data_IF_106512326999
#
_entry.id   IF_106512326999
#
_cell.length_a   1.000
_cell.length_b   1.000
_cell.length_c   1.000
_cell.angle_alpha   90.00
_cell.angle_beta   90.00
_cell.angle_gamma   90.00
#
_symmetry.space_group_name_H-M   'P 1'
#
loop_
_entity.id
_entity.type
_entity.pdbx_description
1 polymer ?
#
# COMPACT_ATOMS: atom_id res chain seq x y z
N UNK A 1 -13.84 -14.25 13.17
CA UNK A 1 -14.26 -13.25 12.22
C UNK A 1 -13.97 -12.08 12.79
N UNK A 2 -15.52 -12.01 14.13
CA UNK A 2 -15.60 -10.50 14.91
C UNK A 2 -14.26 -10.30 16.07
N UNK A 3 -13.93 -11.78 16.29
CA UNK A 3 -12.48 -12.01 17.54
C UNK A 3 -11.37 -9.92 16.92
N UNK A 4 -11.49 -9.85 15.94
CA UNK A 4 -10.62 -9.16 15.39
C UNK A 4 -10.89 -7.53 15.39
N UNK A 5 -12.00 -7.60 15.14
CA UNK A 5 -12.54 -6.07 15.36
C UNK A 5 -12.83 -5.59 16.74
N UNK A 6 -12.93 -6.29 17.64
CA UNK A 6 -12.64 -6.11 19.11
C UNK A 6 -11.56 -5.34 19.66
N UNK A 7 -10.55 -5.99 18.69
CA UNK A 7 -8.74 -5.61 18.95
C UNK A 7 -8.72 -4.50 18.41
N UNK A 8 -9.47 -3.29 17.70
CA UNK A 8 -9.35 -2.48 17.06
C UNK A 8 -9.43 -1.40 17.92
N UNK A 9 -10.45 -1.42 18.98
CA UNK A 9 -10.61 -0.32 19.96
C UNK A 9 -9.59 -0.34 20.90
N UNK A 10 -9.15 0.92 21.02
CA UNK A 10 -7.80 1.07 21.58
C UNK A 10 -7.91 2.63 22.53
N UNK A 11 -8.24 2.29 24.02
CA UNK A 11 -8.38 3.58 25.06
C UNK A 11 -7.37 4.45 25.17
N UNK A 12 -5.65 3.37 25.26
CA UNK A 12 -5.02 3.57 26.12
C UNK A 12 -3.50 3.14 25.36
N UNK A 13 -2.34 3.66 26.12
CA UNK A 13 -1.19 2.71 25.60
C UNK A 13 -1.01 2.08 25.84
N UNK A 14 -1.34 1.03 27.29
CA UNK A 14 -1.11 0.53 27.94
C UNK A 14 -1.67 -1.29 27.16
N UNK A 15 -2.71 -1.09 26.73
CA UNK A 15 -3.84 -1.51 25.58
C UNK A 15 -2.39 -2.42 24.64
N UNK A 16 -1.78 -1.44 24.29
CA UNK A 16 -0.94 -1.88 22.69
C UNK A 16 -0.09 -3.52 22.84
N UNK A 17 0.66 -2.93 24.73
CA UNK A 17 1.29 -4.11 25.17
C UNK A 17 0.85 -5.35 25.25
N UNK A 18 -0.37 -5.70 25.44
CA UNK A 18 -1.53 -6.84 25.36
C UNK A 18 -1.45 -7.45 23.75
N UNK A 19 -1.66 -6.37 23.25
CA UNK A 19 -1.68 -6.47 21.40
C UNK A 19 -2.82 -6.43 21.22
N UNK A 20 -2.78 -5.20 20.36
CA UNK A 20 -4.18 -4.48 19.31
C UNK A 20 -3.73 -4.77 18.19
N UNK A 21 -5.08 -4.49 17.00
CA UNK A 21 -4.79 -4.24 16.16
C UNK A 21 -5.29 -2.27 15.84
N UNK A 22 -4.25 -1.85 15.08
CA UNK A 22 -4.46 -0.47 14.71
C UNK A 22 -4.67 -0.54 13.41
N UNK A 23 -5.74 0.73 12.87
CA UNK A 23 -6.21 0.89 11.19
C UNK A 23 -5.80 2.37 11.09
N UNK A 24 -4.27 2.28 10.11
CA UNK A 24 -3.85 3.35 9.91
C UNK A 24 -4.17 3.97 8.47
N UNK A 25 -4.49 5.52 8.12
CA UNK A 25 -4.68 5.69 7.03
C UNK A 25 -3.30 6.32 6.47
N UNK A 26 -2.47 5.52 5.97
CA UNK A 26 -1.09 5.83 5.30
C UNK A 26 -0.81 6.70 4.46
N UNK A 27 -0.67 8.18 4.62
CA UNK A 27 -0.76 9.30 3.83
C UNK A 27 0.40 8.86 2.71
N UNK A 28 0.30 9.61 1.94
CA UNK A 28 1.20 9.82 0.24
C UNK A 28 2.40 9.75 0.81
N UNK A 29 3.30 9.09 -0.03
CA UNK A 29 4.76 9.61 -0.31
C UNK A 29 5.55 9.20 1.47
N UNK A 30 4.63 8.06 2.10
CA UNK A 30 5.34 7.10 3.28
C UNK A 30 5.22 6.03 2.82
N UNK A 31 7.16 5.19 3.41
CA UNK A 31 6.67 4.03 3.56
C UNK A 31 5.44 3.27 4.76
N UNK A 32 5.58 2.17 4.39
CA UNK A 32 4.90 1.11 5.53
C UNK A 32 5.61 0.99 6.63
N UNK A 33 6.69 0.96 6.32
CA UNK A 33 7.68 1.07 7.68
C UNK A 33 7.75 2.54 8.30
N UNK A 34 7.43 3.69 7.60
CA UNK A 34 7.66 5.25 8.30
C UNK A 34 6.56 4.91 9.76
N UNK A 35 5.48 4.85 8.78
CA UNK A 35 4.41 4.55 9.70
C UNK A 35 4.36 3.71 10.83
N UNK A 36 5.07 2.63 11.06
CA UNK A 36 5.24 1.89 11.78
C UNK A 36 6.06 2.01 13.20
N UNK A 37 7.31 2.73 12.14
CA UNK A 37 8.37 3.69 12.82
C UNK A 37 7.86 5.03 13.94
N UNK A 38 6.89 5.32 13.25
CA UNK A 38 6.17 6.87 14.03
C UNK A 38 5.51 5.90 15.47
N UNK A 39 4.88 5.28 15.09
CA UNK A 39 3.68 5.34 16.21
C UNK A 39 5.06 4.25 17.10
N UNK A 40 5.77 3.46 17.00
CA UNK A 40 6.98 2.61 17.46
C UNK A 40 7.75 4.34 18.63
N UNK A 41 7.81 5.17 17.70
CA UNK A 41 8.96 6.28 18.19
C UNK A 41 8.24 6.80 19.41
N UNK A 42 6.54 7.54 19.30
CA UNK A 42 5.83 7.43 20.09
C UNK A 42 5.51 7.13 21.34
N UNK A 43 5.19 5.73 21.33
CA UNK A 43 5.14 4.77 22.46
C UNK A 43 6.55 4.72 23.18
N UNK A 44 7.43 4.69 22.18
CA UNK A 44 9.20 5.04 23.53
C UNK A 44 9.31 6.29 23.95
N UNK A 45 8.90 7.21 23.38
CA UNK A 45 9.37 8.79 24.03
C UNK A 45 8.67 8.71 25.16
N UNK A 46 8.04 8.08 25.90
CA UNK A 46 7.26 8.78 27.17
C UNK A 46 7.79 7.53 28.44
N UNK A 47 9.20 6.87 28.01
CA UNK A 47 9.91 5.54 28.27
C UNK A 47 9.30 4.69 29.31
N UNK A 48 7.42 4.49 28.72
CA UNK A 48 7.09 3.74 29.21
C UNK A 48 7.03 2.18 28.39
N UNK A 49 8.17 1.90 27.27
CA UNK A 49 7.55 1.11 26.46
C UNK A 49 9.16 0.80 25.61
N UNK A 50 10.51 0.30 26.34
CA UNK A 50 11.43 0.25 26.10
C UNK A 50 11.24 -0.40 24.97
N UNK A 51 10.80 -1.32 25.06
CA UNK A 51 10.92 -2.69 24.32
C UNK A 51 9.50 -3.30 23.85
N UNK A 52 9.03 -2.86 22.47
CA UNK A 52 7.26 -3.34 22.17
C UNK A 52 7.45 -4.19 21.05
N UNK A 53 6.80 -5.24 20.51
CA UNK A 53 6.63 -5.78 19.24
C UNK A 53 5.29 -4.55 18.25
N UNK A 54 5.68 -4.82 17.10
CA UNK A 54 4.82 -4.16 15.92
C UNK A 54 5.60 -4.51 14.46
N UNK A 55 4.34 -4.25 14.18
CA UNK A 55 4.41 -4.65 12.58
C UNK A 55 2.99 -4.95 11.68
N UNK A 56 3.26 -4.64 10.92
CA UNK A 56 2.23 -4.77 9.50
C UNK A 56 1.51 -5.44 8.98
N UNK A 57 0.49 -5.34 8.63
CA UNK A 57 -0.40 -6.66 7.88
C UNK A 57 -0.23 -6.20 6.53
N UNK A 58 0.87 -6.25 5.40
CA UNK A 58 0.72 -5.83 4.31
C UNK A 58 1.17 -4.79 3.35
N UNK A 59 2.27 -4.61 2.82
CA UNK A 59 2.89 -3.32 2.65
C UNK A 59 2.10 -2.61 1.40
N UNK A 60 2.04 -1.18 1.57
CA UNK A 60 1.49 -0.53 0.62
C UNK A 60 3.08 0.42 0.26
N UNK A 61 3.13 0.56 -1.00
CA UNK A 61 4.33 1.40 -1.81
C UNK A 61 4.04 2.98 -1.46
N UNK A 62 5.28 3.68 -1.53
CA UNK A 62 5.36 5.28 -0.99
C UNK A 62 3.82 5.89 -1.53
N UNK A 63 3.89 5.74 -2.82
CA UNK A 63 2.76 6.23 -3.34
C UNK A 63 1.42 6.08 -3.51
N UNK A 64 1.26 4.77 -2.55
CA UNK A 64 0.13 4.47 -2.09
C UNK A 64 -0.53 4.92 -1.26
N UNK A 65 -2.08 5.40 -0.86
CA UNK A 65 -2.67 5.82 0.28
C UNK A 65 -3.58 4.67 0.97
N UNK A 66 -3.79 4.85 1.78
CA UNK A 66 -5.16 4.43 2.66
C UNK A 66 -4.47 2.95 3.81
N UNK A 67 -5.39 1.71 3.91
CA UNK A 67 -5.62 1.10 5.16
C UNK A 67 -4.34 0.63 4.82
N UNK A 68 -3.40 0.90 6.26
CA UNK A 68 -2.47 0.11 6.87
C UNK A 68 -2.65 -0.79 8.19
N UNK A 69 -2.93 -2.05 8.16
CA UNK A 69 -3.06 -2.74 9.55
C UNK A 69 -1.85 -3.10 10.53
N UNK A 70 -1.54 -2.68 10.89
CA UNK A 70 -0.40 -2.62 12.37
C UNK A 70 -0.95 -3.21 13.23
N UNK A 71 -0.21 -4.36 13.69
CA UNK A 71 -0.31 -5.02 15.03
C UNK A 71 0.75 -4.62 15.89
N UNK A 72 -0.16 -4.67 17.56
CA UNK A 72 1.06 -4.77 18.33
C UNK A 72 1.14 -5.85 19.23
N UNK A 73 1.95 -6.18 20.20
CA UNK A 73 1.65 -6.66 21.33
C UNK A 73 2.01 -8.57 20.85
N UNK A 74 0.99 -8.78 21.41
CA UNK A 74 0.86 -11.02 21.10
C UNK A 74 0.22 -10.84 20.04
N UNK A 75 -0.30 -9.76 19.28
CA UNK A 75 -1.34 -9.77 17.78
C UNK A 75 0.24 -9.47 16.77
N UNK A 76 0.91 -8.94 16.70
CA UNK A 76 2.08 -9.26 16.33
C UNK A 76 2.12 -10.96 15.14
N UNK A 77 1.61 -12.10 15.85
CA UNK A 77 1.94 -12.94 15.68
C UNK A 77 0.86 -13.60 14.59
N UNK A 78 -0.09 -13.02 14.51
CA UNK A 78 -1.46 -12.66 13.32
C UNK A 78 -1.42 -12.49 12.30
N UNK A 79 -0.10 -11.50 12.10
CA UNK A 79 -0.14 -10.95 10.81
C UNK A 79 -0.19 -11.40 9.47
N UNK A 80 -0.19 -12.95 9.58
CA UNK A 80 0.25 -13.32 8.46
C UNK A 80 -1.19 -14.09 8.27
N UNK A 81 -1.96 -14.53 9.37
CA UNK A 81 -3.53 -14.67 9.23
C UNK A 81 -4.45 -13.45 8.64
N UNK A 82 -4.00 -12.14 8.86
CA UNK A 82 -4.56 -11.03 8.56
C UNK A 82 -4.30 -10.79 7.11
N UNK A 83 -2.97 -11.03 6.82
CA UNK A 83 -2.72 -10.74 5.37
C UNK A 83 -3.26 -11.57 4.38
N UNK A 84 -3.90 -13.02 4.59
CA UNK A 84 -4.54 -13.68 3.91
C UNK A 84 -5.77 -13.22 3.31
N UNK A 85 -7.01 -12.38 4.16
CA UNK A 85 -7.86 -11.72 3.38
C UNK A 85 -7.81 -11.22 2.30
N UNK A 86 -8.90 -10.85 0.71
CA UNK A 86 -8.99 -10.02 0.28
C UNK A 86 -8.73 -8.73 0.57
N UNK A 87 -8.32 -7.63 -0.67
CA UNK A 87 -7.79 -6.22 -0.55
C UNK A 87 -9.24 -5.36 -1.53
N UNK A 88 -9.01 -4.17 -1.32
CA UNK A 88 -9.91 -3.70 -2.17
C UNK A 88 -8.98 -2.34 -2.57
N UNK A 89 -8.79 -1.83 -3.53
CA UNK A 89 -8.44 -0.64 -3.91
C UNK A 89 -9.22 -0.12 -5.21
N UNK A 90 -9.07 1.76 -4.71
CA UNK A 90 -9.18 2.65 -5.61
C UNK A 90 -7.97 3.37 -6.49
N UNK A 91 -7.72 3.46 -7.89
CA UNK A 91 -6.94 3.85 -8.23
C UNK A 91 -6.90 4.81 -9.43
N UNK A 92 -6.34 4.71 -10.27
CA UNK A 92 -5.76 5.79 -11.32
C UNK A 92 -4.96 4.97 -12.20
N UNK A 93 -5.07 4.97 -13.76
CA UNK A 93 -3.86 4.31 -14.49
C UNK A 93 -3.91 5.21 -15.70
N UNK A 94 -2.70 5.83 -16.08
CA UNK A 94 -2.51 6.48 -17.07
C UNK A 94 -1.87 5.85 -18.32
N UNK A 95 -2.84 5.87 -19.41
CA UNK A 95 -2.75 4.97 -20.27
C UNK A 95 -1.56 5.93 -21.56
N UNK A 96 -1.03 4.93 -22.80
CA UNK A 96 -0.41 5.90 -23.12
C UNK A 96 1.09 5.88 -23.15
N UNK A 97 1.83 5.39 -22.37
CA UNK A 97 3.23 5.39 -21.83
C UNK A 97 3.79 4.12 -20.97
N UNK A 98 4.49 3.97 -20.81
CA UNK A 98 4.88 3.12 -19.97
C UNK A 98 6.20 3.74 -18.73
N UNK A 99 6.18 2.78 -17.30
CA UNK A 99 7.56 3.48 -16.94
C UNK A 99 8.59 2.10 -16.36
N UNK A 100 9.41 1.58 -15.79
CA UNK A 100 10.28 0.59 -15.48
C UNK A 100 9.51 -0.08 -14.41
N UNK A 101 8.84 1.18 -13.24
CA UNK A 101 8.18 0.57 -12.02
C UNK A 101 6.83 0.45 -11.88
N UNK A 102 6.28 0.27 -13.20
CA UNK A 102 5.20 0.41 -13.43
C UNK A 102 3.90 1.64 -12.39
N UNK A 103 4.42 2.14 -12.10
CA UNK A 103 3.72 3.73 -11.58
C UNK A 103 4.69 5.07 -11.82
N UNK A 104 4.35 6.02 -10.83
CA UNK A 104 5.17 7.40 -10.87
C UNK A 104 6.09 7.39 -10.30
N UNK A 105 7.35 6.40 -9.58
CA UNK A 105 8.83 6.36 -9.10
C UNK A 105 9.44 6.45 -10.45
N UNK A 106 8.91 6.24 -11.89
CA UNK A 106 10.26 6.41 -12.91
C UNK A 106 9.57 6.94 -13.44
N UNK A 107 10.23 7.38 -15.16
CA UNK A 107 9.92 8.87 -15.33
C UNK A 107 9.36 7.32 -16.51
N UNK A 108 8.20 8.33 -17.07
CA UNK A 108 7.50 7.12 -18.95
C UNK A 108 8.36 7.94 -19.59
N UNK A 109 8.06 6.66 -19.93
CA UNK A 109 8.77 5.82 -21.32
C UNK A 109 7.65 5.29 -22.68
N UNK A 110 8.40 5.10 -23.59
CA UNK A 110 7.23 4.62 -24.85
C UNK A 110 6.16 4.76 -25.36
N UNK A 111 6.08 6.25 -25.37
CA UNK A 111 4.91 7.28 -25.31
C UNK A 111 3.94 6.66 -26.99
N UNK A 112 2.54 6.36 -26.70
CA UNK A 112 1.70 5.81 -27.59
C UNK A 112 0.36 6.84 -27.94
N UNK A 113 -0.60 6.95 -28.78
CA UNK A 113 -1.52 7.58 -28.81
C UNK A 113 -2.63 6.88 -28.27
N UNK A 114 -3.47 7.80 -27.36
CA UNK A 114 -5.00 6.95 -26.77
C UNK A 114 -5.99 7.19 -27.79
N UNK A 115 -6.26 8.64 -28.68
CA UNK A 115 -7.45 8.99 -29.32
C UNK A 115 -7.93 7.69 -29.61
N UNK A 116 -7.60 6.36 -30.17
CA UNK A 116 -8.56 5.61 -30.38
C UNK A 116 -9.19 5.28 -29.49
N UNK A 117 -9.31 4.91 -27.83
CA UNK A 117 -9.49 4.37 -27.27
C UNK A 117 -11.25 4.29 -26.49
N UNK A 118 -11.86 3.78 -26.78
CA UNK A 118 -13.51 4.09 -26.23
C UNK A 118 -13.18 3.41 -24.84
N UNK A 119 -14.43 3.27 -23.80
CA UNK A 119 -14.67 3.04 -23.06
C UNK A 119 -15.21 1.44 -23.28
N UNK A 120 -15.89 1.24 -24.27
CA UNK A 120 -16.24 -0.47 -24.26
C UNK A 120 -14.69 -1.50 -24.61
N UNK A 121 -14.24 -0.40 -25.27
CA UNK A 121 -12.84 -1.28 -25.37
C UNK A 121 -11.97 -1.43 -24.07
N UNK A 122 -11.91 -0.11 -23.16
CA UNK A 122 -11.54 -0.22 -22.04
C UNK A 122 -12.08 -1.85 -21.17
N UNK A 123 -13.58 -1.60 -21.05
CA UNK A 123 -14.44 -2.30 -20.11
C UNK A 123 -14.20 -4.73 -20.94
N UNK A 124 -13.60 -4.30 -22.06
CA UNK A 124 -13.46 -5.36 -23.07
C UNK A 124 -12.53 -6.04 -22.01
N UNK A 125 -11.60 -5.35 -22.44
CA UNK A 125 -9.62 -5.59 -21.57
C UNK A 125 -10.04 -5.86 -20.09
N UNK A 126 -10.71 -4.88 -19.43
CA UNK A 126 -11.27 -4.91 -18.05
C UNK A 126 -11.67 -6.65 -17.73
N UNK A 127 -12.99 -7.07 -18.27
CA UNK A 127 -13.37 -8.07 -17.90
C UNK A 127 -12.29 -9.58 -18.05
N UNK A 128 -11.26 -9.27 -19.06
CA UNK A 128 -10.30 -10.72 -19.36
C UNK A 128 -9.52 -10.60 -18.00
N UNK A 129 -9.46 -9.44 -16.92
CA UNK A 129 -8.77 -10.23 -15.71
C UNK A 129 -9.32 -10.75 -14.84
N UNK A 130 -10.42 -10.72 -14.44
CA UNK A 130 -11.27 -11.33 -13.73
C UNK A 130 -11.05 -12.60 -13.63
N UNK A 131 -10.95 -13.00 -12.40
CA UNK A 131 -10.80 -14.99 -11.75
C UNK A 131 -9.59 -15.23 -11.58
N UNK A 132 -9.28 -16.43 -11.51
CA UNK A 132 -7.84 -16.66 -11.13
C UNK A 132 -6.83 -16.42 -12.25
N UNK A 133 -5.37 -16.14 -12.30
CA UNK A 133 -4.36 -15.84 -13.31
C UNK A 133 -3.17 -15.76 -12.86
N UNK A 134 -2.12 -16.03 -13.46
CA UNK A 134 -0.54 -15.98 -13.09
C UNK A 134 0.03 -14.51 -13.49
N UNK A 135 0.44 -13.84 -12.59
CA UNK A 135 0.88 -12.27 -12.39
C UNK A 135 2.39 -12.27 -12.15
N UNK A 136 2.87 -11.62 -13.04
CA UNK A 136 4.48 -11.08 -13.18
C UNK A 136 4.40 -10.31 -11.97
N UNK A 137 5.05 -10.06 -10.57
CA UNK A 137 5.42 -9.11 -9.71
C UNK A 137 6.50 -7.88 -10.72
N UNK A 138 6.01 -6.74 -10.13
CA UNK A 138 7.14 -5.69 -11.13
C UNK A 138 8.66 -6.02 -9.71
N UNK A 139 9.68 -5.85 -10.64
CA UNK A 139 10.98 -5.78 -10.61
C UNK A 139 11.20 -4.89 -9.20
N UNK A 140 10.09 -3.49 -9.30
CA UNK A 140 10.99 -2.56 -8.35
C UNK A 140 9.66 -3.23 -6.80
N UNK A 141 9.67 -4.28 -6.34
CA UNK A 141 9.04 -4.44 -5.23
C UNK A 141 9.66 -4.98 -4.27
N UNK A 142 9.30 -5.36 -3.11
CA UNK A 142 9.86 -5.37 -1.47
C UNK A 142 9.89 -7.25 -1.63
N UNK A 143 9.58 -7.93 -2.25
CA UNK A 143 9.61 -9.90 -2.64
C UNK A 143 11.29 -9.90 -2.68
N UNK A 144 11.64 -10.79 -1.80
CA UNK A 144 13.01 -11.25 -1.52
C UNK A 144 13.44 -11.93 -2.53
N UNK A 145 14.51 -12.32 -3.09
CA UNK A 145 15.45 -12.99 -4.30
C UNK A 145 16.22 -13.41 -3.57
N UNK A 146 16.91 -14.83 -3.27
CA UNK A 146 17.93 -15.17 -2.74
C UNK A 146 18.31 -14.02 -1.43
N UNK A 147 17.60 -13.96 -0.23
CA UNK A 147 17.73 -12.91 0.38
C UNK A 147 17.92 -11.29 0.29
N UNK A 148 17.79 -11.42 -1.03
CA UNK A 148 18.14 -9.50 -1.20
C UNK A 148 16.99 -9.08 -1.87
N UNK A 149 16.41 -7.96 -1.44
CA UNK A 149 14.66 -7.34 -1.73
C UNK A 149 15.41 -7.09 -3.29
N UNK A 150 14.38 -7.47 -4.26
CA UNK A 150 14.09 -6.96 -5.54
C UNK A 150 14.52 -5.64 -6.08
N UNK A 151 13.75 -4.64 -5.68
CA UNK A 151 14.10 -3.43 -5.57
C UNK A 151 15.80 -2.82 -5.43
N UNK A 152 16.44 -3.72 -4.82
CA UNK A 152 17.74 -3.27 -4.60
C UNK A 152 18.42 -3.54 -5.39
N UNK A 153 18.05 -4.79 -6.28
CA UNK A 153 18.71 -5.41 -7.29
C UNK A 153 18.69 -4.68 -8.70
N UNK A 154 17.36 -4.08 -8.69
CA UNK A 154 16.73 -3.33 -10.36
C UNK A 154 17.57 -1.69 -9.88
N UNK A 155 17.41 -1.32 -8.58
CA UNK A 155 18.17 0.13 -8.92
C UNK A 155 19.55 -0.21 -9.27
N UNK A 156 20.28 -1.04 -8.84
CA UNK A 156 21.38 -1.47 -9.61
C UNK A 156 22.10 -1.91 -11.06
N UNK A 157 20.78 -1.90 -11.40
CA UNK A 157 20.73 -2.59 -13.11
C UNK A 157 20.91 -4.33 -12.55
N UNK A 158 20.96 -4.89 -11.96
CA UNK A 158 21.24 -6.23 -11.55
C UNK A 158 19.86 -7.08 -12.14
N UNK A 159 20.31 -8.26 -13.04
CA UNK A 159 19.10 -8.98 -13.77
C UNK A 159 18.46 -9.76 -12.52
N UNK A 160 16.78 -9.44 -12.78
CA UNK A 160 15.92 -9.87 -11.44
C UNK A 160 14.94 -10.87 -11.66
N UNK A 161 15.49 -12.45 -11.23
CA UNK A 161 14.51 -13.13 -12.02
C UNK A 161 13.31 -13.20 -10.75
N UNK A 162 12.16 -12.98 -11.37
CA UNK A 162 10.97 -12.81 -10.78
C UNK A 162 10.26 -14.33 -10.79
N UNK A 163 9.62 -14.73 -10.08
CA UNK A 163 8.07 -15.91 -10.40
C UNK A 163 7.09 -15.13 -10.09
N UNK A 164 6.28 -15.58 -11.51
CA UNK A 164 4.93 -15.70 -11.21
C UNK A 164 4.07 -15.89 -9.74
N UNK A 165 2.83 -15.18 -9.63
CA UNK A 165 2.48 -15.45 -8.46
C UNK A 165 0.64 -15.72 -8.92
N UNK A 166 0.16 -16.92 -8.34
CA UNK A 166 -1.52 -16.84 -8.60
C UNK A 166 -1.95 -16.08 -7.90
N UNK A 167 -3.02 -15.44 -8.68
CA UNK A 167 -4.27 -14.17 -7.86
C UNK A 167 -4.86 -14.63 -8.68
N UNK A 168 -6.25 -13.88 -8.05
CA UNK A 168 -7.60 -13.82 -8.22
C UNK A 168 -8.17 -12.16 -8.08
N UNK A 169 -8.42 -11.93 -9.36
CA UNK A 169 -9.24 -10.50 -9.06
C UNK A 169 -11.15 -11.34 -9.27
N UNK A 170 -11.37 -10.48 -7.98
CA UNK A 170 -13.14 -11.13 -8.01
C UNK A 170 -13.76 -10.04 -8.82
N UNK A 171 -13.48 -8.45 -8.44
CA UNK A 171 -13.77 -7.67 -9.65
C UNK A 171 -12.87 -6.42 -10.32
N UNK A 172 -12.95 -6.16 -11.28
CA UNK A 172 -11.99 -5.07 -12.09
C UNK A 172 -13.29 -4.21 -12.38
N UNK A 173 -13.78 -3.07 -11.79
CA UNK A 173 -14.16 -1.85 -12.13
C UNK A 173 -14.24 -0.76 -12.44
N UNK A 174 -14.01 -0.11 -13.89
CA UNK A 174 -13.91 1.16 -14.54
C UNK A 174 -14.88 1.90 -14.20
N UNK A 175 -14.23 3.17 -13.75
CA UNK A 175 -15.37 4.53 -13.50
C UNK A 175 -15.61 5.42 -14.31
N UNK A 176 -14.33 6.59 -14.38
CA UNK A 176 -14.04 7.80 -14.86
C UNK A 176 -12.91 7.47 -15.90
N UNK A 177 -13.15 7.88 -17.88
CA UNK A 177 -11.98 8.18 -18.80
C UNK A 177 -12.21 9.21 -18.68
N UNK A 178 -10.88 10.08 -19.12
CA UNK A 178 -10.95 11.72 -19.77
C UNK A 178 -9.86 11.56 -20.85
N UNK A 179 -10.04 10.20 -21.89
CA UNK A 179 -9.29 10.38 -22.62
C UNK A 179 -7.23 9.75 -22.91
N UNK A 180 -6.94 9.85 -21.38
CA UNK A 180 -5.72 9.06 -20.40
C UNK A 180 -5.55 8.88 -19.36
N UNK A 181 -6.30 9.10 -18.65
CA UNK A 181 -6.35 8.53 -16.79
C UNK A 181 -7.71 7.97 -16.68
N UNK A 182 -7.56 6.40 -16.64
CA UNK A 182 -8.80 6.02 -15.98
C UNK A 182 -8.99 5.49 -14.86
N UNK A 183 -10.05 5.86 -14.23
CA UNK A 183 -10.51 5.60 -12.89
C UNK A 183 -10.85 4.15 -12.47
N UNK A 184 -10.39 3.26 -11.55
CA UNK A 184 -11.09 2.49 -11.45
C UNK A 184 -11.28 2.11 -9.69
N UNK A 185 -11.65 0.71 -9.73
CA UNK A 185 -12.12 -0.10 -8.52
C UNK A 185 -11.66 -1.40 -8.53
N UNK A 186 -10.63 -2.61 -7.56
CA UNK A 186 -10.10 -3.54 -7.77
C UNK A 186 -10.64 -4.61 -6.91
N UNK A 187 -11.58 -5.17 -6.44
CA UNK A 187 -11.21 -6.43 -5.65
C UNK A 187 -10.03 -7.84 -5.76
N UNK A 188 -9.22 -8.42 -5.16
CA UNK A 188 -8.44 -9.13 -5.62
C UNK A 188 -7.80 -9.89 -4.02
N UNK A 189 -7.28 -11.28 -4.22
CA UNK A 189 -6.21 -12.04 -3.41
C UNK A 189 -5.20 -10.82 -3.08
N UNK A 190 -4.92 -11.53 -2.01
CA UNK A 190 -3.74 -11.51 -1.33
C UNK A 190 -1.91 -11.59 -2.44
N UNK A 191 -1.26 -10.78 -2.16
CA UNK A 191 -0.20 -11.20 -3.02
C UNK A 191 -0.31 -10.39 -4.36
N UNK A 192 -1.38 -9.91 -4.98
CA UNK A 192 -1.85 -8.91 -6.15
C UNK A 192 -1.26 -7.85 -6.71
N UNK A 193 -0.08 -7.26 -7.11
CA UNK A 193 0.71 -6.30 -7.61
C UNK A 193 -0.48 -5.24 -8.27
N UNK A 194 -1.27 -4.21 -7.96
CA UNK A 194 -2.27 -3.13 -8.50
C UNK A 194 -0.83 -2.98 -9.81
N UNK A 195 -0.01 -2.13 -9.45
CA UNK A 195 0.78 -1.62 -10.56
C UNK A 195 1.33 -2.53 -11.73
N UNK A 196 1.16 -3.60 -11.48
CA UNK A 196 1.31 -5.24 -12.79
C UNK A 196 0.07 -5.22 -13.36
N UNK A 197 -1.08 -5.39 -12.97
CA UNK A 197 -2.42 -4.63 -13.60
C UNK A 197 -2.18 -3.86 -14.27
N UNK A 198 -2.38 -2.29 -13.54
CA UNK A 198 -2.40 -1.36 -14.39
C UNK A 198 -1.30 -1.49 -15.84
N UNK A 199 -0.18 -2.18 -15.77
CA UNK A 199 1.02 -2.29 -17.36
C UNK A 199 0.82 -3.02 -17.88
N UNK A 200 -0.24 -4.25 -17.67
CA UNK A 200 -0.44 -5.73 -18.12
C UNK A 200 -2.06 -4.99 -19.26
N UNK A 201 -2.70 -4.04 -18.63
CA UNK A 201 -4.04 -3.34 -18.95
C UNK A 201 -3.45 -2.56 -20.33
N UNK A 202 -2.30 -2.17 -19.63
CA UNK A 202 -2.40 -0.82 -20.62
C UNK A 202 -1.48 -1.44 -22.04
N UNK A 203 -0.51 -2.79 -21.80
CA UNK A 203 -0.18 -3.49 -22.65
C UNK A 203 -1.07 -4.01 -23.71
N UNK A 204 -2.50 -4.78 -23.29
CA UNK A 204 -3.40 -5.61 -23.74
C UNK A 204 -4.48 -4.69 -24.45
N UNK A 205 -4.47 -3.03 -23.82
CA UNK A 205 -4.72 -2.46 -24.90
C UNK A 205 -3.95 -1.96 -26.39
N UNK A 206 -2.21 -2.31 -26.03
CA UNK A 206 -1.54 -2.02 -27.32
C UNK A 206 -1.08 -0.81 -27.39
N UNK A 207 -1.40 0.32 -26.19
CA UNK A 207 -0.64 1.79 -25.77
C UNK A 207 0.41 1.87 -24.63
N UNK A 208 0.36 0.85 -23.92
CA UNK A 208 1.09 0.98 -22.60
C UNK A 208 0.34 1.91 -21.71
N UNK A 209 0.53 1.60 -20.12
CA UNK A 209 -0.31 2.38 -19.00
C UNK A 209 0.81 1.87 -17.41
N UNK A 210 0.50 3.14 -17.06
CA UNK A 210 1.26 2.71 -15.46
C UNK A 210 0.31 3.44 -14.61
N UNK A 211 0.42 3.04 -13.36
CA UNK A 211 -0.46 3.36 -12.29
C UNK A 211 -0.16 4.98 -11.80
N UNK A 212 -0.57 5.60 -11.79
CA UNK A 212 -1.05 6.73 -11.39
C UNK A 212 -1.05 7.57 -10.02
N UNK A 213 -2.19 6.48 -9.60
CA UNK A 213 -2.86 7.18 -8.43
C UNK A 213 -3.44 5.56 -7.74
N UNK A 214 -2.96 5.38 -6.43
CA UNK A 214 -3.41 4.03 -5.55
C UNK A 214 -3.94 4.51 -4.11
N UNK A 215 -5.22 4.08 -3.61
CA UNK A 215 -5.86 3.95 -2.31
C UNK A 215 -5.96 2.01 -2.06
N UNK A 216 -5.61 2.11 -0.83
CA UNK A 216 -5.77 0.73 -0.23
C UNK A 216 -7.41 1.01 0.76
N UNK A 217 -9.05 0.59 -0.15
CA UNK A 217 -9.67 0.62 0.83
C UNK A 217 -9.97 -0.23 1.75
N UNK A 218 -9.46 -1.38 1.39
CA UNK A 218 -10.31 -2.61 2.48
C UNK A 218 -8.69 -3.42 2.72
N UNK A 219 -8.73 -4.13 3.77
CA UNK A 219 -8.29 -5.22 3.91
C UNK A 219 -9.09 -6.21 5.15
N UNK A 220 -9.42 -6.77 4.33
CA UNK A 220 -10.87 -7.50 5.03
C UNK A 220 -10.29 -8.32 5.83
N UNK A 221 -10.97 -8.02 7.28
CA UNK A 221 -12.88 -7.60 7.50
C UNK A 221 -12.53 -6.07 7.84
N UNK A 222 -10.96 -5.54 7.58
CA UNK A 222 -10.80 -4.10 7.97
C UNK A 222 -11.42 -2.87 6.74
N UNK A 223 -11.91 -1.82 6.99
CA UNK A 223 -12.17 -0.67 6.56
C UNK A 223 -11.24 0.79 6.58
N UNK A 224 -11.07 1.25 5.30
CA UNK A 224 -10.40 2.43 5.55
C UNK A 224 -11.09 3.91 6.09
N UNK A 225 -12.42 4.04 5.83
CA UNK A 225 -13.00 4.32 6.73
C UNK A 225 -13.30 4.60 8.45
N UNK A 226 -12.68 3.44 8.92
CA UNK A 226 -12.43 2.80 10.45
C UNK A 226 -11.00 3.35 10.75
N UNK A 227 -10.24 4.05 9.40
CA UNK A 227 -9.13 4.11 9.94
C UNK A 227 -8.59 5.63 10.77
N UNK A 228 -7.39 5.65 11.21
CA UNK A 228 -6.95 7.07 11.99
C UNK A 228 -5.90 7.27 11.12
N UNK A 229 -5.39 8.64 11.02
CA UNK A 229 -4.24 8.90 9.99
C UNK A 229 -2.96 8.89 11.45
N UNK A 230 -1.95 8.59 10.95
CA UNK A 230 -0.78 8.36 12.17
C UNK A 230 -0.98 9.79 12.98
N UNK A 231 -1.52 11.06 12.79
CA UNK A 231 -1.06 12.37 13.59
C UNK A 231 -2.00 11.93 14.13
N UNK A 232 -3.68 11.06 14.09
CA UNK A 232 -4.32 11.26 15.50
C UNK A 232 -4.15 9.93 16.26
N UNK A 233 -3.45 9.29 15.60
CA UNK A 233 -2.96 8.08 16.53
C UNK A 233 -2.04 8.78 17.58
N UNK A 234 -1.00 9.64 17.23
CA UNK A 234 0.01 10.62 17.84
C UNK A 234 -1.32 11.23 18.94
N UNK A 235 -2.30 12.04 18.45
CA UNK A 235 -3.14 12.80 19.28
C UNK A 235 -3.66 11.89 20.55
N UNK A 236 -3.96 10.67 19.68
CA UNK A 236 -4.81 9.74 20.76
C UNK A 236 -3.70 9.02 22.24
N UNK A 237 -2.63 8.80 22.16
CA UNK A 237 -1.81 8.50 22.41
C UNK A 237 -0.98 9.44 23.81
N UNK A 238 -1.01 10.62 23.04
CA UNK A 238 -0.22 11.94 23.58
C UNK A 238 -0.75 13.41 23.28
N UNK A 239 -2.25 13.71 23.89
CA UNK A 239 -3.02 14.57 24.14
C UNK A 239 -1.92 16.68 23.77
N UNK A 240 -0.91 15.87 24.74
CA UNK A 240 0.01 17.29 25.02
C UNK A 240 0.91 17.63 24.08
N UNK A 241 1.02 16.40 22.93
CA UNK A 241 2.06 16.76 21.48
C UNK A 241 1.60 18.17 21.00
N UNK A 242 0.48 18.45 20.66
CA UNK A 242 0.37 19.72 19.70
C UNK A 242 1.04 20.60 20.62
N UNK A 243 0.94 21.06 21.88
CA UNK A 243 1.93 22.12 22.27
C UNK A 243 3.31 22.12 22.05
N UNK A 244 4.19 20.89 21.44
CA UNK A 244 5.71 21.27 21.29
C UNK A 244 5.94 21.12 20.34
N UNK A 245 4.83 20.96 19.10
CA UNK A 245 5.36 20.58 17.33
C UNK A 245 4.37 21.21 16.92
N UNK A 246 3.63 22.95 16.87
CA UNK A 246 3.43 23.46 15.82
C UNK A 246 4.48 24.06 14.68
N UNK A 247 5.84 23.94 15.22
CA UNK A 247 7.05 23.88 14.43
C UNK A 247 7.48 23.15 13.69
N UNK A 248 7.15 21.49 13.53
CA UNK A 248 7.27 20.60 12.30
C UNK A 248 6.81 20.36 11.58
N UNK A 249 7.02 20.60 10.45
CA UNK A 249 6.74 20.62 8.89
C UNK A 249 6.86 19.22 8.83
N UNK A 250 5.32 18.56 8.01
CA UNK A 250 5.90 16.81 7.60
C UNK A 250 6.83 16.22 7.30
N UNK A 251 7.37 17.25 6.70
CA UNK A 251 8.88 16.80 5.76
C UNK A 251 10.21 16.49 6.60
N UNK A 252 10.27 17.50 7.92
CA UNK A 252 11.21 17.79 9.00
C UNK A 252 11.39 16.42 9.64
N UNK A 253 9.94 15.64 10.00
CA UNK A 253 9.55 14.60 10.70
C UNK A 253 10.64 13.13 10.30
N UNK A 254 10.55 13.30 8.82
CA UNK A 254 11.08 12.32 7.87
C UNK A 254 13.27 12.24 7.96
N UNK A 255 13.69 13.97 8.65
CA UNK A 255 15.08 14.25 8.36
C UNK A 255 15.43 13.52 9.85
N UNK A 256 14.37 13.01 10.41
CA UNK A 256 14.79 12.98 12.37
C UNK A 256 14.94 11.24 12.32
N UNK A 257 14.18 10.60 11.74
CA UNK A 257 14.14 8.91 11.76
C UNK A 257 15.28 8.80 10.80
N UNK A 258 15.70 9.04 9.84
CA UNK A 258 16.89 8.55 8.77
C UNK A 258 18.57 8.26 9.84
N UNK A 259 18.21 9.77 11.13
CA UNK A 259 19.74 9.20 11.36
C UNK A 259 19.62 8.62 13.19
N UNK A 260 18.59 7.97 13.38
CA UNK A 260 18.48 7.20 14.62
C UNK A 260 18.49 5.71 14.65
N UNK A 261 18.60 5.03 12.79
CA UNK A 261 18.67 3.69 12.91
C UNK A 261 20.60 3.20 12.19
#
# INVERSE_FOLDING_TARGET
>A
MNDFLKLCSVSNADELLEGRILLVDKPLNWTSFDVVGKLKWILRSEGKFPKFKIGHAGTLDPLATGLLVVCTGKMTKSIEDIQGGTKEYTGKILLGATTPSFDKETLPENFQSTEHLTLEKLEEVAKTFKGEQLQMPPVYSAKQIDGVRAYEMARKNEEVKMRENLIEIETFELRDFDGKELSFRIRCSKGTYIRSIANDFGQRLGVGGYLSALRRTESFPFRVEEAKTPKDWVKLFYPSYEAVNEHFSDDSVKKVFTKAF
#
